data_IF_316231233127
#
_entry.id   IF_316231233127
#
_cell.length_a   1.000
_cell.length_b   1.000
_cell.length_c   1.000
_cell.angle_alpha   90.00
_cell.angle_beta   90.00
_cell.angle_gamma   90.00
#
_symmetry.space_group_name_H-M   'P 1'
#
loop_
_entity.id
_entity.type
_entity.pdbx_description
1 polymer ?
#
# COMPACT_ATOMS: atom_id res chain seq x y z
N UNK A 1 -5.41 -25.96 -4.81
CA UNK A 1 -4.77 -26.01 -4.07
C UNK A 1 -5.44 -24.52 -3.14
N UNK A 2 -6.26 -24.93 -2.50
CA UNK A 2 -7.05 -23.36 -1.81
C UNK A 2 -6.42 -22.88 -0.97
N UNK A 3 -5.35 -22.19 -0.60
CA UNK A 3 -4.25 -21.24 -0.16
C UNK A 3 -5.06 -20.49 1.32
N UNK A 4 -4.98 -21.39 2.20
CA UNK A 4 -5.69 -21.08 3.45
C UNK A 4 -4.57 -19.25 3.99
N UNK A 5 -5.47 -18.13 3.16
CA UNK A 5 -4.61 -17.06 3.48
C UNK A 5 -5.21 -16.26 4.89
N UNK A 6 -4.17 -17.03 5.63
CA UNK A 6 -4.35 -16.35 7.29
C UNK A 6 -4.68 -14.78 7.24
N UNK A 7 -5.54 -14.54 8.45
CA UNK A 7 -6.07 -13.01 8.56
C UNK A 7 -5.20 -12.39 8.58
N UNK A 8 -4.09 -12.72 9.78
CA UNK A 8 -2.71 -11.90 9.56
C UNK A 8 -1.70 -12.01 8.89
N UNK A 9 -2.04 -12.90 8.10
CA UNK A 9 -0.71 -12.52 6.85
C UNK A 9 -1.37 -11.09 5.86
N UNK A 10 -2.94 -11.09 6.01
CA UNK A 10 -3.92 -9.81 4.75
C UNK A 10 -3.22 -8.75 5.40
N UNK A 11 -3.37 -8.40 7.32
CA UNK A 11 -3.31 -7.31 7.77
C UNK A 11 -1.89 -6.97 7.31
N UNK A 12 -0.71 -7.87 7.99
CA UNK A 12 0.47 -7.56 7.16
C UNK A 12 0.88 -6.90 5.96
N UNK A 13 0.40 -7.68 4.93
CA UNK A 13 0.31 -7.69 3.48
C UNK A 13 -0.14 -6.40 3.01
N UNK A 14 -1.39 -6.07 3.46
CA UNK A 14 -1.99 -5.07 2.64
C UNK A 14 -2.40 -3.94 3.40
N UNK A 15 -2.55 -3.90 4.85
CA UNK A 15 -2.92 -2.86 5.68
C UNK A 15 -1.60 -1.62 5.92
N UNK A 16 -2.29 -0.15 5.74
CA UNK A 16 -1.66 0.57 5.40
C UNK A 16 -0.39 0.70 4.27
N UNK A 17 -0.41 -0.63 3.69
CA UNK A 17 0.67 -0.54 2.56
C UNK A 17 0.19 -0.12 1.12
N UNK A 18 0.95 1.24 1.16
CA UNK A 18 0.65 2.17 -0.41
C UNK A 18 2.22 1.84 -1.40
N UNK A 19 1.26 1.69 -3.21
CA UNK A 19 2.76 1.49 -3.48
C UNK A 19 2.98 2.84 -4.56
N UNK A 20 3.61 3.67 -5.03
CA UNK A 20 3.78 4.24 -5.82
C UNK A 20 3.79 4.25 -6.68
N UNK A 21 2.66 5.24 -8.02
CA UNK A 21 2.71 4.80 -9.16
C UNK A 21 3.60 5.10 -10.06
N UNK A 22 4.86 6.21 -9.56
CA UNK A 22 5.93 6.26 -10.79
C UNK A 22 7.34 5.10 -10.11
N UNK A 23 7.72 5.29 -9.22
CA UNK A 23 8.76 3.90 -8.94
C UNK A 23 8.42 3.15 -8.43
N UNK A 24 7.12 2.77 -8.26
CA UNK A 24 6.71 1.05 -7.83
C UNK A 24 7.26 0.56 -6.65
N UNK A 25 7.71 1.97 -5.68
CA UNK A 25 7.77 1.07 -4.42
C UNK A 25 6.62 1.35 -3.13
N UNK A 26 6.82 0.44 -2.36
CA UNK A 26 6.37 0.12 -1.03
C UNK A 26 6.51 0.76 -0.12
N UNK A 27 5.65 0.99 0.27
CA UNK A 27 5.31 2.54 1.69
C UNK A 27 4.69 2.54 2.26
N UNK A 28 4.65 1.71 3.87
CA UNK A 28 3.65 2.06 4.74
C UNK A 28 3.27 3.62 5.43
N UNK A 29 1.91 3.76 5.22
CA UNK A 29 1.71 5.15 5.64
C UNK A 29 0.13 4.99 5.91
N UNK A 30 -0.17 6.68 6.52
CA UNK A 30 -1.31 6.56 7.03
C UNK A 30 -2.13 7.23 6.24
N UNK A 31 -3.48 6.04 5.40
CA UNK A 31 -4.05 6.33 4.65
C UNK A 31 -5.18 7.66 4.65
N UNK A 32 -5.28 8.66 6.06
CA UNK A 32 -5.44 9.79 6.17
C UNK A 32 -4.28 10.73 5.02
N UNK A 33 -3.28 10.80 5.45
CA UNK A 33 -2.44 11.79 5.47
C UNK A 33 -2.42 11.62 3.56
N UNK A 34 -1.68 9.86 2.98
CA UNK A 34 -2.28 9.73 1.69
C UNK A 34 -3.21 9.93 0.80
N UNK A 35 -4.28 10.16 1.24
CA UNK A 35 -5.92 11.15 0.74
C UNK A 35 -5.51 12.65 0.80
N UNK A 36 -4.74 13.04 1.63
CA UNK A 36 -4.50 14.23 1.76
C UNK A 36 -3.11 14.91 1.73
N UNK A 37 -2.64 14.05 0.71
CA UNK A 37 -1.59 14.40 -0.01
C UNK A 37 -0.33 14.88 0.30
N UNK A 38 -0.24 14.57 1.94
CA UNK A 38 1.01 15.03 2.97
C UNK A 38 1.87 13.65 2.78
N UNK A 39 2.23 12.39 1.79
CA UNK A 39 2.86 11.81 1.93
C UNK A 39 3.43 11.65 0.37
N UNK A 40 4.68 12.06 0.84
CA UNK A 40 5.92 11.70 -0.59
C UNK A 40 6.13 10.19 -0.53
N UNK A 41 6.30 9.86 -1.48
CA UNK A 41 7.85 8.60 -1.84
C UNK A 41 9.08 9.08 -1.34
N UNK A 42 9.48 8.37 -0.46
CA UNK A 42 10.97 8.49 -0.22
C UNK A 42 11.64 8.20 -1.37
N UNK A 43 11.43 7.92 -2.32
CA UNK A 43 12.15 7.95 -2.83
C UNK A 43 12.26 8.89 -4.66
N UNK A 44 10.78 8.77 -5.09
CA UNK A 44 10.80 9.65 -5.78
C UNK A 44 10.48 11.11 -5.98
N UNK A 45 9.93 11.00 -4.23
CA UNK A 45 9.23 12.51 -4.27
C UNK A 45 7.71 12.42 -4.64
N UNK A 46 7.08 11.84 -5.52
CA UNK A 46 5.67 11.66 -5.84
C UNK A 46 4.78 11.48 -4.78
N UNK A 47 3.53 12.34 -4.91
CA UNK A 47 2.78 12.00 -4.39
C UNK A 47 1.28 11.46 -4.48
N UNK A 48 1.99 10.64 -5.79
CA UNK A 48 0.76 9.81 -6.47
C UNK A 48 0.84 8.42 -5.78
N UNK A 49 0.60 8.21 -4.57
CA UNK A 49 0.73 6.46 -4.03
C UNK A 49 -0.54 5.93 -4.43
N UNK A 50 -1.09 4.39 -4.67
CA UNK A 50 -2.23 3.87 -4.62
C UNK A 50 -1.99 2.85 -3.50
N UNK A 51 -3.30 2.72 -3.00
CA UNK A 51 -3.37 1.64 -2.40
C UNK A 51 -3.38 0.25 -2.71
N UNK A 52 -2.72 -0.54 -2.17
CA UNK A 52 -1.95 -1.69 -2.36
C UNK A 52 -3.91 -3.39 -2.12
N UNK A 53 -4.34 -3.07 -3.25
CA UNK A 53 -5.71 -4.04 -3.52
C UNK A 53 -4.90 -5.64 -2.93
N UNK A 54 -5.94 -6.24 -2.06
CA UNK A 54 -5.96 -7.82 -1.78
C UNK A 54 -6.57 -8.27 -3.00
N UNK A 55 -5.91 -9.12 -3.49
CA UNK A 55 -6.37 -9.69 -4.68
C UNK A 55 -7.61 -10.49 -4.09
N UNK A 56 -9.03 -10.00 -4.65
CA UNK A 56 -10.37 -10.29 -4.47
C UNK A 56 -9.89 -11.58 -5.58
N UNK A 57 -10.39 -12.99 -4.87
CA UNK A 57 -10.65 -13.76 -5.24
C UNK A 57 -11.60 -14.67 -4.67
#
# INVERSE_FOLDING_TARGET
MARKIFPEAIKRLYDRVFVCRVCKHKIRADPAKVRAKKVKCRYCGSFVLRPKKRPVM
#
